data_IF_827198215669
#
_entry.id   IF_827198215669
#
_cell.length_a   1.000
_cell.length_b   1.000
_cell.length_c   1.000
_cell.angle_alpha   90.00
_cell.angle_beta   90.00
_cell.angle_gamma   90.00
#
_symmetry.space_group_name_H-M   'P 1'
#
loop_
_entity.id
_entity.type
_entity.pdbx_description
1 polymer ?
#
# COMPACT_ATOMS: atom_id res chain seq x y z
N UNK A 1 -0.31 17.36 2.91
CA UNK A 1 -1.06 18.24 1.84
C UNK A 1 0.10 18.67 0.87
N UNK A 2 1.71 18.31 0.96
CA UNK A 2 2.39 19.15 -0.55
C UNK A 2 2.28 18.26 -1.58
N UNK A 3 2.22 17.02 -1.66
CA UNK A 3 1.78 15.83 -2.99
C UNK A 3 0.81 16.63 -3.87
N UNK A 4 -0.42 16.81 -3.50
CA UNK A 4 -0.85 17.60 -4.46
C UNK A 4 -1.12 19.04 -5.12
N UNK A 5 -0.82 19.56 -4.40
CA UNK A 5 -0.23 21.05 -4.61
C UNK A 5 0.76 20.85 -5.49
N UNK A 6 2.15 20.44 -5.20
CA UNK A 6 3.07 20.17 -6.30
C UNK A 6 2.65 19.40 -7.91
N UNK A 7 1.63 18.33 -7.96
CA UNK A 7 1.21 17.79 -8.64
C UNK A 7 0.10 18.57 -9.88
N UNK A 8 -0.57 19.79 -8.97
CA UNK A 8 -1.06 21.05 -9.58
C UNK A 8 -0.23 21.19 -10.30
N UNK A 9 0.79 22.32 -9.75
CA UNK A 9 1.81 23.17 -10.36
C UNK A 9 2.45 22.75 -11.35
N UNK A 10 2.95 21.40 -11.53
CA UNK A 10 3.71 20.26 -12.43
C UNK A 10 2.73 20.44 -13.92
N UNK A 11 1.67 20.13 -13.18
CA UNK A 11 0.76 20.34 -14.86
C UNK A 11 0.47 21.64 -15.10
N UNK A 12 0.41 22.52 -14.16
CA UNK A 12 0.35 24.05 -14.95
C UNK A 12 1.58 24.07 -16.14
N UNK A 13 3.11 24.00 -15.02
CA UNK A 13 3.78 24.00 -15.77
C UNK A 13 3.88 23.13 -17.43
N UNK A 14 3.66 21.96 -17.07
CA UNK A 14 3.58 20.61 -18.29
C UNK A 14 2.98 21.70 -19.49
N UNK A 15 1.55 21.91 -19.10
CA UNK A 15 0.50 21.99 -20.22
C UNK A 15 0.95 23.53 -20.51
N UNK A 16 1.87 24.56 -20.54
CA UNK A 16 2.15 25.53 -20.97
C UNK A 16 3.38 25.45 -22.59
N UNK A 17 3.65 24.87 -22.41
CA UNK A 17 4.62 24.33 -23.49
C UNK A 17 5.49 22.88 -23.68
N UNK A 18 5.29 22.31 -25.23
CA UNK A 18 5.30 20.97 -25.22
C UNK A 18 6.43 20.50 -24.81
N UNK A 19 7.75 21.58 -25.14
CA UNK A 19 9.10 21.06 -24.57
C UNK A 19 9.45 20.70 -23.36
N UNK A 20 8.57 21.58 -22.59
CA UNK A 20 8.15 20.76 -21.09
C UNK A 20 8.20 19.28 -20.49
N UNK A 21 9.31 19.26 -20.43
CA UNK A 21 9.67 17.09 -19.92
C UNK A 21 9.92 17.19 -18.81
N UNK A 22 10.47 15.91 -17.85
CA UNK A 22 10.71 15.78 -16.35
C UNK A 22 11.29 14.15 -16.62
N UNK A 23 12.12 14.10 -16.82
CA UNK A 23 13.33 12.94 -16.52
C UNK A 23 13.70 13.34 -15.27
N UNK A 24 12.77 11.73 -14.61
CA UNK A 24 13.02 11.63 -12.97
C UNK A 24 14.26 10.34 -13.34
N UNK A 25 15.10 10.69 -12.11
CA UNK A 25 16.03 9.75 -12.31
C UNK A 25 16.67 9.48 -10.50
N UNK A 26 16.35 8.05 -10.68
CA UNK A 26 16.89 7.62 -9.14
C UNK A 26 18.08 7.64 -9.28
N UNK A 27 18.45 8.27 -8.03
CA UNK A 27 19.89 8.29 -7.06
C UNK A 27 19.63 7.68 -5.75
N UNK A 28 20.51 6.36 -5.52
CA UNK A 28 21.13 5.67 -4.33
C UNK A 28 21.87 6.74 -3.48
N UNK A 29 21.30 6.93 -2.04
CA UNK A 29 21.95 7.41 -1.68
C UNK A 29 23.14 6.69 -0.94
N UNK A 30 24.45 7.49 -0.58
CA UNK A 30 25.66 7.78 -0.01
C UNK A 30 26.02 7.03 -1.18
N UNK A 31 26.39 7.56 -2.71
CA UNK A 31 27.01 6.69 -3.78
C UNK A 31 27.70 7.93 -4.29
N UNK A 32 28.39 8.46 -3.48
CA UNK A 32 29.43 9.68 -3.94
C UNK A 32 29.09 10.32 -5.26
N UNK A 33 27.29 10.38 -5.50
CA UNK A 33 27.10 11.28 -6.58
C UNK A 33 26.70 13.18 -5.98
N UNK A 34 27.72 14.22 -6.25
CA UNK A 34 28.40 14.94 -5.69
C UNK A 34 26.83 15.88 -5.31
N UNK A 35 26.92 16.09 -6.59
CA UNK A 35 24.97 16.61 -6.55
C UNK A 35 23.89 16.16 -5.32
N UNK A 36 23.94 15.00 -5.84
CA UNK A 36 22.88 14.60 -4.37
C UNK A 36 23.84 14.96 -2.59
N UNK A 37 24.63 14.49 -3.03
CA UNK A 37 25.08 14.89 -1.51
C UNK A 37 25.42 16.50 -1.29
N UNK A 38 25.43 17.28 -2.65
CA UNK A 38 25.25 19.06 -2.25
C UNK A 38 23.75 19.26 -1.81
N UNK A 39 23.08 18.49 -2.86
CA UNK A 39 20.95 19.34 -2.29
C UNK A 39 21.23 18.04 -0.75
N UNK A 40 21.65 17.16 -0.22
CA UNK A 40 21.63 16.74 1.37
C UNK A 40 22.05 17.39 2.18
N UNK A 41 23.52 18.30 1.83
CA UNK A 41 23.89 18.79 2.79
C UNK A 41 23.09 20.35 2.86
N UNK A 42 22.58 21.33 1.64
CA UNK A 42 21.48 21.96 1.48
C UNK A 42 20.64 22.19 2.54
N UNK A 43 19.56 20.46 2.28
CA UNK A 43 18.87 20.10 3.31
C UNK A 43 19.15 20.18 4.49
N UNK A 44 20.33 19.54 4.72
CA UNK A 44 20.84 20.09 5.80
C UNK A 44 20.76 21.13 7.31
N UNK A 45 21.70 21.67 6.01
CA UNK A 45 21.79 23.54 6.46
C UNK A 45 20.50 23.98 6.55
N UNK A 46 19.76 24.16 5.19
CA UNK A 46 18.64 24.69 5.64
C UNK A 46 17.38 24.40 7.33
N UNK A 47 17.55 23.04 8.02
CA UNK A 47 17.20 22.05 8.12
C UNK A 47 17.46 22.57 9.40
N UNK A 48 18.79 23.07 9.49
CA UNK A 48 19.41 23.93 10.75
C UNK A 48 19.12 25.29 10.95
N UNK A 49 19.00 25.70 9.98
CA UNK A 49 19.09 27.09 10.02
C UNK A 49 17.60 27.53 9.41
N UNK A 50 17.06 27.01 9.13
CA UNK A 50 15.41 27.53 9.35
C UNK A 50 14.39 28.59 10.51
N UNK A 51 14.55 29.83 10.36
CA UNK A 51 13.72 30.00 11.17
C UNK A 51 12.26 29.71 12.09
N UNK A 52 12.04 30.25 12.57
CA UNK A 52 10.70 29.29 14.03
C UNK A 52 9.18 29.93 12.94
N UNK A 53 9.90 31.24 12.20
CA UNK A 53 9.03 31.99 11.40
C UNK A 53 8.66 31.31 10.29
N UNK A 54 8.92 30.54 9.45
CA UNK A 54 8.74 29.81 8.08
C UNK A 54 8.26 28.31 8.30
N UNK A 55 7.77 27.86 9.38
CA UNK A 55 7.65 26.19 9.45
C UNK A 55 5.72 26.65 10.20
N UNK A 56 4.53 25.60 9.35
CA UNK A 56 3.44 25.45 9.45
C UNK A 56 3.84 25.52 11.06
N UNK A 57 3.26 26.60 12.29
CA UNK A 57 2.62 26.52 13.06
C UNK A 57 3.20 25.63 14.12
N UNK A 58 4.58 26.24 14.47
CA UNK A 58 4.98 26.08 15.72
C UNK A 58 4.77 27.02 17.09
N UNK A 59 4.33 26.45 18.23
CA UNK A 59 4.28 27.63 19.32
C UNK A 59 4.93 26.58 20.53
N UNK A 60 6.46 26.84 20.33
CA UNK A 60 6.59 25.91 21.23
C UNK A 60 8.48 26.48 21.37
N UNK A 61 9.44 25.79 22.35
CA UNK A 61 10.89 25.66 21.91
C UNK A 61 11.55 25.10 21.26
N UNK A 62 12.27 25.81 20.12
CA UNK A 62 12.76 25.08 18.95
C UNK A 62 13.50 23.69 19.04
N UNK A 63 13.41 22.49 18.34
CA UNK A 63 13.29 21.16 18.36
C UNK A 63 15.17 21.02 18.28
N UNK A 64 15.43 20.08 19.06
CA UNK A 64 16.80 19.87 19.51
C UNK A 64 17.61 19.01 18.66
N UNK A 65 16.91 18.65 17.02
CA UNK A 65 17.38 17.66 16.42
C UNK A 65 16.71 17.71 15.08
N UNK A 66 17.50 17.88 14.11
CA UNK A 66 16.81 17.19 12.58
C UNK A 66 15.53 16.17 12.52
N UNK A 67 16.20 14.94 13.86
CA UNK A 67 15.33 14.13 13.82
C UNK A 67 13.90 14.21 13.99
N UNK A 68 14.16 15.23 15.24
CA UNK A 68 12.42 15.97 15.88
C UNK A 68 11.90 16.28 14.81
N UNK A 69 12.26 17.06 14.10
CA UNK A 69 11.72 18.09 12.98
C UNK A 69 11.29 17.26 11.85
N UNK A 70 11.89 16.07 11.77
CA UNK A 70 11.41 14.42 10.51
C UNK A 70 10.06 14.18 11.22
N UNK A 71 10.61 13.86 12.49
CA UNK A 71 9.41 13.39 13.20
C UNK A 71 7.92 14.26 13.45
N UNK A 72 8.09 15.39 13.76
CA UNK A 72 6.80 15.85 13.58
C UNK A 72 6.33 16.57 12.46
N UNK A 73 7.35 16.74 11.50
CA UNK A 73 6.56 16.52 9.94
C UNK A 73 6.18 15.14 9.23
N UNK A 74 6.04 13.71 9.84
CA UNK A 74 5.88 12.69 9.79
C UNK A 74 4.73 12.66 10.32
N UNK A 75 4.35 12.79 11.98
CA UNK A 75 3.43 13.05 12.85
C UNK A 75 1.94 13.36 12.08
N UNK A 76 2.57 14.69 11.68
CA UNK A 76 1.39 15.84 11.49
C UNK A 76 0.63 15.43 10.10
N UNK A 77 1.65 15.00 9.25
CA UNK A 77 1.07 14.58 7.77
C UNK A 77 0.20 13.06 7.86
N UNK A 78 0.94 12.11 8.92
CA UNK A 78 -0.33 11.50 9.72
C UNK A 78 -1.13 11.21 10.04
N UNK A 79 -1.20 12.26 11.03
CA UNK A 79 -2.56 12.97 11.77
C UNK A 79 -3.61 13.32 10.85
N UNK A 80 -2.86 14.15 9.87
CA UNK A 80 -3.99 15.11 8.63
C UNK A 80 -4.39 13.95 8.02
N UNK A 81 -3.69 12.79 7.40
CA UNK A 81 -4.11 11.90 6.76
C UNK A 81 -4.97 10.99 7.09
N UNK A 82 -5.25 10.71 8.45
CA UNK A 82 -5.78 10.00 9.46
C UNK A 82 -7.43 10.24 9.30
N UNK A 83 -7.35 11.66 9.14
CA UNK A 83 -8.11 12.58 9.57
C UNK A 83 -9.12 12.87 8.54
N UNK A 84 -8.54 12.92 7.04
CA UNK A 84 -8.82 12.51 5.88
C UNK A 84 -9.45 11.36 5.36
N UNK A 85 -8.79 10.64 5.84
CA UNK A 85 -9.37 8.84 5.90
C UNK A 85 -10.68 8.70 6.81
N UNK A 86 -10.63 9.10 7.51
CA UNK A 86 -11.88 9.17 8.94
C UNK A 86 -13.32 9.79 8.59
N UNK A 87 -13.25 10.94 7.78
CA UNK A 87 -13.60 11.97 6.68
C UNK A 87 -14.44 11.23 5.88
N UNK A 88 -13.44 10.46 5.14
CA UNK A 88 -13.91 10.02 4.12
C UNK A 88 -13.73 8.38 3.94
N UNK A 89 -14.09 7.60 4.69
CA UNK A 89 -13.78 6.09 4.50
C UNK A 89 -13.70 5.78 3.13
N UNK A 90 -14.93 5.47 2.52
CA UNK A 90 -15.38 5.00 1.02
C UNK A 90 -14.12 5.63 -0.13
N UNK A 91 -14.38 7.20 0.14
CA UNK A 91 -13.08 7.38 -1.09
C UNK A 91 -11.45 7.13 -0.18
N UNK A 92 -10.89 6.61 0.91
CA UNK A 92 -9.46 6.51 0.92
C UNK A 92 -9.33 5.23 1.44
N UNK A 93 -9.91 4.20 1.43
CA UNK A 93 -9.99 3.07 1.87
C UNK A 93 -9.59 1.77 0.76
N UNK A 94 -10.35 2.59 -0.73
CA UNK A 94 -9.55 2.03 -1.77
C UNK A 94 -11.04 1.07 -2.01
N UNK A 95 -11.71 0.98 -2.76
CA UNK A 95 -12.80 0.15 -2.80
C UNK A 95 -12.95 -1.24 -2.94
N UNK A 96 -11.85 -1.68 -2.59
CA UNK A 96 -11.44 -3.31 -2.28
C UNK A 96 -10.78 -3.47 -1.13
N UNK A 97 -10.12 -2.70 -0.08
CA UNK A 97 -9.68 -3.26 1.07
C UNK A 97 -10.60 -3.78 1.64
N UNK A 98 -10.54 -5.16 2.51
CA UNK A 98 -11.27 -5.35 3.35
C UNK A 98 -11.46 -4.58 4.78
N UNK A 99 -12.59 -4.25 4.86
CA UNK A 99 -13.03 -3.03 6.05
C UNK A 99 -13.65 -4.07 7.40
N UNK A 100 -12.41 -3.52 8.52
CA UNK A 100 -12.05 -4.53 9.55
C UNK A 100 -11.43 -4.05 10.80
N UNK A 101 -11.63 -3.57 11.70
CA UNK A 101 -10.75 -3.37 12.82
C UNK A 101 -9.24 -4.12 12.85
N UNK A 102 -9.39 -5.07 12.29
CA UNK A 102 -8.33 -6.41 12.26
C UNK A 102 -7.42 -5.68 11.58
N UNK A 103 -7.76 -5.41 10.04
CA UNK A 103 -6.78 -4.77 9.14
C UNK A 103 -6.72 -3.24 9.34
N UNK A 104 -6.91 -2.45 9.94
CA UNK A 104 -6.95 -1.04 10.09
C UNK A 104 -5.71 -0.35 10.68
N UNK A 105 -4.84 -1.04 11.11
CA UNK A 105 -3.54 -0.60 11.56
C UNK A 105 -2.10 -1.55 11.02
N UNK A 106 -1.80 -1.20 10.22
CA UNK A 106 -0.30 -1.97 9.67
C UNK A 106 0.60 -0.88 9.98
N UNK A 107 1.14 -0.75 11.47
CA UNK A 107 2.29 -0.46 11.96
C UNK A 107 3.43 -0.77 11.57
N UNK A 108 4.02 -0.08 10.77
CA UNK A 108 5.70 -0.70 10.13
C UNK A 108 6.48 -0.83 11.18
N UNK A 109 6.24 0.38 12.69
CA UNK A 109 7.04 0.41 13.95
C UNK A 109 6.17 -0.34 14.72
N UNK A 110 5.25 -1.03 15.31
CA UNK A 110 4.34 -1.61 16.05
C UNK A 110 3.89 -2.97 15.47
N UNK A 111 4.48 -4.06 15.66
CA UNK A 111 4.26 -5.82 16.00
C UNK A 111 2.56 -5.95 15.69
N UNK A 112 2.09 -5.32 14.86
CA UNK A 112 0.60 -5.83 14.90
C UNK A 112 0.29 -6.78 13.45
N UNK A 113 0.50 -7.12 12.57
CA UNK A 113 0.71 -7.99 11.31
C UNK A 113 1.88 -8.77 11.21
N UNK A 114 3.22 -7.81 11.30
CA UNK A 114 4.55 -8.19 11.00
C UNK A 114 4.95 -9.88 11.83
N UNK A 115 4.63 -9.40 13.20
CA UNK A 115 4.75 -9.94 14.23
C UNK A 115 3.95 -11.29 14.30
N UNK A 116 2.57 -11.18 13.94
CA UNK A 116 1.64 -11.85 14.35
C UNK A 116 2.03 -13.21 12.68
N UNK A 117 2.37 -12.74 11.69
CA UNK A 117 2.59 -13.56 10.23
C UNK A 117 4.26 -14.01 10.69
N UNK A 118 4.91 -13.85 11.72
CA UNK A 118 6.39 -14.36 12.09
C UNK A 118 7.39 -13.77 11.21
N UNK A 119 7.55 -13.06 10.70
CA UNK A 119 8.47 -12.11 9.71
C UNK A 119 8.47 -12.73 8.44
N UNK A 120 7.65 -13.85 8.36
CA UNK A 120 7.67 -14.37 6.49
C UNK A 120 7.54 -13.43 5.80
N UNK A 121 8.16 -13.14 4.95
CA UNK A 121 8.39 -11.46 3.76
C UNK A 121 7.02 -12.46 3.04
N UNK A 122 6.95 -13.47 2.41
CA UNK A 122 6.53 -14.10 0.93
C UNK A 122 4.39 -14.29 1.70
N UNK A 123 4.40 -14.59 2.96
CA UNK A 123 3.18 -14.56 3.60
C UNK A 123 2.88 -13.40 3.96
N UNK A 124 3.70 -12.70 4.28
CA UNK A 124 3.32 -11.02 4.62
C UNK A 124 2.38 -10.65 2.99
N UNK A 125 3.35 -10.37 2.44
CA UNK A 125 3.16 -9.93 0.91
C UNK A 125 1.29 -10.75 0.60
N UNK A 126 1.36 -11.71 0.44
CA UNK A 126 -0.05 -12.64 0.01
C UNK A 126 -0.45 -12.03 1.32
N UNK A 127 -0.78 -12.13 2.73
CA UNK A 127 -1.84 -11.10 3.24
C UNK A 127 -2.18 -10.32 3.00
N UNK A 128 -1.34 -9.01 2.69
CA UNK A 128 -1.27 -7.66 2.21
C UNK A 128 -1.86 -7.68 0.96
N UNK A 129 -1.50 -8.57 0.15
CA UNK A 129 -2.20 -8.43 -1.36
C UNK A 129 -3.76 -8.81 -1.19
N UNK A 130 -4.00 -10.19 -0.23
CA UNK A 130 -5.64 -10.58 0.06
C UNK A 130 -6.19 -9.19 0.41
N UNK A 131 -6.12 -8.63 1.92
CA UNK A 131 -6.21 -7.61 2.46
C UNK A 131 -6.74 -6.23 2.01
N UNK A 132 -6.02 -6.11 0.81
CA UNK A 132 -5.77 -4.54 0.05
C UNK A 132 -6.43 -4.81 -1.83
N UNK A 133 -6.64 -5.90 -1.76
CA UNK A 133 -6.92 -6.38 -3.19
C UNK A 133 -6.40 -6.16 -4.43
N UNK A 134 -5.17 -6.76 -3.75
CA UNK A 134 -3.73 -6.33 -4.86
C UNK A 134 -2.88 -7.64 -5.05
N UNK A 135 -3.76 -8.34 -5.29
CA UNK A 135 -3.20 -10.21 -5.41
C UNK A 135 -3.29 -10.36 -6.95
N UNK A 136 -2.57 -10.32 -7.47
CA UNK A 136 -2.30 -11.17 -9.52
C UNK A 136 -3.62 -11.99 -9.54
N UNK A 137 -4.72 -11.66 -9.16
CA UNK A 137 -5.69 -12.22 -9.87
C UNK A 137 -6.46 -11.26 -11.06
N UNK A 138 -7.36 -12.25 -11.36
CA UNK A 138 -8.22 -11.84 -12.98
C UNK A 138 -8.62 -10.73 -12.87
N UNK A 139 -9.51 -10.19 -11.73
CA UNK A 139 -9.62 -8.87 -11.05
C UNK A 139 -9.17 -7.88 -10.84
N UNK A 140 -7.47 -7.95 -10.40
CA UNK A 140 -6.73 -6.80 -10.38
C UNK A 140 -6.05 -6.58 -12.47
N UNK A 141 -5.82 -7.41 -13.09
CA UNK A 141 -5.22 -7.41 -14.22
C UNK A 141 -6.02 -6.28 -15.02
N UNK A 142 -7.44 -7.13 -15.14
CA UNK A 142 -8.60 -6.06 -15.52
C UNK A 142 -8.95 -4.58 -15.23
N UNK A 143 -8.87 -4.31 -13.62
CA UNK A 143 -8.55 -2.93 -13.34
C UNK A 143 -7.26 -1.96 -14.03
N UNK A 144 -6.13 -2.78 -13.50
CA UNK A 144 -5.14 -1.90 -13.98
C UNK A 144 -4.83 -2.03 -15.35
N UNK A 145 -4.94 -0.60 -16.29
CA UNK A 145 -4.92 -0.73 -17.66
C UNK A 145 -3.20 -1.25 -18.16
N UNK A 146 -1.95 -1.60 -17.48
CA UNK A 146 -0.81 -2.30 -17.91
C UNK A 146 -1.44 -3.49 -18.35
N UNK A 147 -2.22 -4.26 -17.65
CA UNK A 147 -3.18 -5.47 -17.35
C UNK A 147 -3.80 -5.68 -18.38
N UNK A 148 -4.71 -4.52 -19.25
CA UNK A 148 -5.92 -4.99 -19.69
C UNK A 148 -6.10 -5.93 -21.03
N UNK A 149 -6.89 -6.72 -21.00
CA UNK A 149 -7.00 -8.04 -21.85
C UNK A 149 -5.78 -9.11 -21.88
N UNK A 150 -5.17 -9.22 -20.72
CA UNK A 150 -4.45 -10.04 -19.90
C UNK A 150 -5.55 -11.54 -19.22
N UNK A 151 -5.39 -13.10 -19.18
CA UNK A 151 -6.96 -13.65 -19.14
C UNK A 151 -7.23 -13.71 -17.42
N UNK A 152 -8.28 -12.90 -17.15
CA UNK A 152 -8.91 -12.89 -16.32
C UNK A 152 -9.90 -14.22 -15.70
N UNK A 153 -9.89 -15.06 -16.25
CA UNK A 153 -10.32 -16.74 -15.71
C UNK A 153 -9.65 -16.81 -14.69
N UNK A 154 -10.15 -17.56 -13.97
CA UNK A 154 -9.00 -18.82 -12.61
C UNK A 154 -9.03 -20.03 -13.60
N UNK A 155 -7.75 -20.40 -13.58
CA UNK A 155 -7.24 -21.85 -14.72
C UNK A 155 -6.60 -23.05 -13.52
N UNK A 156 -7.33 -22.48 -12.32
CA UNK A 156 -6.50 -23.35 -11.51
C UNK A 156 -7.75 -24.81 -10.81
N UNK A 157 -9.17 -24.62 -11.07
CA UNK A 157 -10.10 -25.01 -10.43
C UNK A 157 -10.44 -25.97 -11.31
N UNK A 158 -10.92 -27.26 -10.63
CA UNK A 158 -11.51 -27.63 -11.56
C UNK A 158 -13.16 -28.04 -11.26
N UNK A 159 -13.81 -27.32 -12.70
CA UNK A 159 -14.89 -26.61 -12.39
C UNK A 159 -15.39 -25.74 -13.86
N UNK A 160 -16.38 -24.83 -14.02
CA UNK A 160 -16.58 -24.17 -14.65
C UNK A 160 -16.04 -23.00 -14.14
N UNK A 161 -15.59 -22.38 -15.31
CA UNK A 161 -14.97 -21.40 -16.02
C UNK A 161 -15.79 -20.15 -14.65
N UNK A 162 -14.46 -19.70 -13.97
CA UNK A 162 -14.90 -18.20 -12.85
C UNK A 162 -14.01 -17.42 -12.97
N UNK A 163 -14.31 -16.44 -12.72
CA UNK A 163 -13.89 -15.18 -13.12
C UNK A 163 -12.92 -14.90 -11.86
N UNK A 164 -11.26 -15.11 -11.99
CA UNK A 164 -10.20 -14.84 -11.29
C UNK A 164 -10.48 -13.71 -10.05
N UNK A 165 -11.45 -13.85 -9.01
CA UNK A 165 -11.61 -12.96 -7.79
C UNK A 165 -10.78 -12.98 -6.61
N UNK A 166 -10.70 -12.17 -5.50
CA UNK A 166 -10.20 -12.56 -4.05
C UNK A 166 -11.22 -13.30 -3.74
N UNK A 167 -12.64 -13.04 -4.06
CA UNK A 167 -13.87 -13.97 -3.68
C UNK A 167 -13.72 -15.20 -3.98
N UNK A 168 -13.13 -15.47 -5.08
CA UNK A 168 -13.47 -17.00 -5.54
C UNK A 168 -12.25 -17.77 -4.95
N UNK A 169 -11.00 -17.20 -4.63
CA UNK A 169 -10.07 -17.82 -3.83
C UNK A 169 -10.35 -18.21 -2.88
N UNK A 170 -11.02 -16.93 -2.03
CA UNK A 170 -11.36 -17.21 -0.81
C UNK A 170 -12.43 -18.24 -0.36
N UNK A 171 -13.32 -18.43 -1.14
CA UNK A 171 -14.77 -19.29 -0.96
C UNK A 171 -15.30 -20.17 -2.11
N UNK A 172 -14.60 -20.27 -2.92
CA UNK A 172 -15.20 -20.84 -4.32
C UNK A 172 -14.37 -22.17 -4.48
N UNK A 173 -13.17 -21.66 -4.90
CA UNK A 173 -11.52 -22.19 -5.77
C UNK A 173 -11.54 -23.59 -5.15
N UNK A 174 -11.98 -24.48 -5.70
CA UNK A 174 -11.77 -26.00 -4.97
C UNK A 174 -10.20 -26.11 -4.84
N UNK A 175 -9.29 -25.48 -6.03
CA UNK A 175 -7.85 -25.56 -5.86
C UNK A 175 -7.33 -25.53 -4.35
N UNK A 176 -7.75 -24.49 -3.80
CA UNK A 176 -7.82 -24.10 -2.48
C UNK A 176 -8.25 -24.63 -1.46
N UNK A 177 -7.37 -25.20 0.20
CA UNK A 177 -7.76 -25.71 0.91
C UNK A 177 -8.44 -24.73 1.96
N UNK A 178 -9.68 -25.14 2.75
CA UNK A 178 -10.52 -24.00 3.55
C UNK A 178 -10.36 -24.50 4.61
N UNK A 179 -10.19 -24.24 5.98
CA UNK A 179 -10.58 -24.60 7.74
C UNK A 179 -11.71 -23.72 7.88
N UNK A 180 -12.07 -22.76 7.85
CA UNK A 180 -13.68 -22.58 8.07
C UNK A 180 -14.59 -22.05 7.14
N UNK A 181 -15.32 -22.40 6.77
CA UNK A 181 -17.23 -22.08 7.02
C UNK A 181 -17.62 -20.96 6.49
N UNK A 182 -16.84 -19.77 6.39
CA UNK A 182 -17.29 -18.90 5.46
C UNK A 182 -17.27 -18.77 4.21
N UNK A 183 -18.98 -18.33 3.09
CA UNK A 183 -19.07 -18.29 2.24
C UNK A 183 -18.96 -16.94 1.34
N UNK A 184 -18.53 -16.22 1.86
CA UNK A 184 -18.63 -14.44 1.43
C UNK A 184 -17.39 -13.70 2.50
N UNK A 185 -17.16 -12.46 1.70
CA UNK A 185 -16.49 -11.59 2.57
C UNK A 185 -17.34 -10.76 4.03
N UNK A 186 -18.33 -10.62 3.24
CA UNK A 186 -19.17 -10.43 4.67
C UNK A 186 -19.27 -11.49 6.24
N UNK A 187 -19.57 -12.65 5.65
CA UNK A 187 -19.73 -13.67 6.34
C UNK A 187 -18.19 -13.87 7.16
N UNK A 188 -16.97 -13.98 6.63
CA UNK A 188 -15.60 -13.32 7.29
C UNK A 188 -15.21 -12.08 7.81
N UNK A 189 -15.86 -11.29 7.76
CA UNK A 189 -15.52 -10.30 7.99
C UNK A 189 -16.20 -9.99 9.68
N UNK A 190 -17.19 -10.53 9.73
CA UNK A 190 -18.39 -10.98 10.80
C UNK A 190 -17.33 -12.26 11.93
N UNK A 191 -16.73 -12.55 11.60
CA UNK A 191 -15.99 -13.63 12.45
C UNK A 191 -15.19 -12.78 13.54
N UNK A 192 -15.32 -13.84 14.62
CA UNK A 192 -14.31 -13.21 15.88
C UNK A 192 -13.22 -12.50 15.45
N UNK A 193 -12.10 -13.35 14.66
CA UNK A 193 -10.86 -13.14 13.94
C UNK A 193 -11.16 -13.36 12.65
N UNK A 194 -11.18 -12.28 11.47
CA UNK A 194 -10.83 -12.66 10.51
C UNK A 194 -9.09 -12.86 10.02
N UNK A 195 -8.59 -12.43 10.82
CA UNK A 195 -7.13 -12.06 10.47
C UNK A 195 -6.60 -13.69 10.75
N UNK A 196 -6.98 -14.16 11.72
CA UNK A 196 -6.54 -15.56 12.33
C UNK A 196 -6.81 -16.08 10.83
N UNK A 197 -8.14 -16.19 10.19
CA UNK A 197 -9.20 -17.20 9.65
C UNK A 197 -7.96 -16.88 8.23
N UNK A 198 -8.14 -15.56 7.78
CA UNK A 198 -6.98 -15.27 6.46
C UNK A 198 -5.68 -15.73 6.67
N UNK A 199 -5.04 -15.53 7.64
CA UNK A 199 -3.34 -16.41 8.09
C UNK A 199 -3.29 -17.62 7.62
N UNK A 200 -4.36 -18.58 8.58
CA UNK A 200 -4.13 -19.99 8.35
C UNK A 200 -4.44 -20.50 6.84
N UNK A 201 -5.87 -19.48 6.29
CA UNK A 201 -5.79 -20.11 5.13
C UNK A 201 -4.25 -19.70 3.81
N UNK A 202 -3.68 -19.20 4.06
CA UNK A 202 -2.37 -18.85 3.45
C UNK A 202 -0.98 -19.55 3.83
N UNK A 203 -1.28 -20.13 5.43
CA UNK A 203 -0.61 -21.32 5.65
C UNK A 203 -0.66 -22.89 4.75
N UNK A 204 -1.76 -22.56 4.68
CA UNK A 204 -2.47 -24.04 4.35
C UNK A 204 -2.31 -24.02 2.42
N UNK A 205 -2.04 -22.98 1.57
CA UNK A 205 -2.01 -22.81 0.47
C UNK A 205 -1.06 -21.70 0.40
N UNK A 206 0.25 -22.18 -0.08
CA UNK A 206 1.36 -21.28 -0.15
C UNK A 206 1.49 -20.54 -1.45
N UNK A 207 1.07 -21.21 -2.52
CA UNK A 207 0.51 -20.16 -3.74
C UNK A 207 -0.74 -18.80 -3.36
N UNK A 208 -1.68 -19.54 -3.03
CA UNK A 208 -2.93 -18.34 -2.74
C UNK A 208 -2.33 -17.17 -2.78
N UNK A 209 -3.14 -16.39 -3.79
CA UNK A 209 -2.62 -14.81 -3.69
C UNK A 209 -1.32 -13.82 -4.19
N UNK A 210 -0.38 -15.04 -4.64
CA UNK A 210 0.94 -14.75 -5.19
C UNK A 210 0.80 -14.58 -6.41
N UNK A 211 2.21 -14.48 -7.59
CA UNK A 211 1.97 -14.50 -9.08
C UNK A 211 2.19 -15.91 -9.64
N UNK A 212 2.57 -16.74 -8.26
CA UNK A 212 2.67 -18.00 -8.74
C UNK A 212 1.35 -18.79 -9.59
N UNK A 213 0.60 -18.37 -9.14
CA UNK A 213 -1.13 -18.64 -9.48
C UNK A 213 -1.66 -17.89 -10.44
N UNK A 214 -0.71 -16.78 -11.12
CA UNK A 214 -1.04 -15.91 -12.60
C UNK A 214 -0.71 -16.92 -13.28
N UNK A 215 -1.79 -17.25 -14.98
CA UNK A 215 -1.81 -17.46 -15.86
C UNK A 215 0.24 -17.03 -16.68
N UNK A 216 0.65 -18.33 -16.82
CA UNK A 216 1.97 -18.07 -17.49
C UNK A 216 2.12 -17.38 -19.15
N UNK A 217 2.66 -16.35 -19.19
CA UNK A 217 2.78 -15.84 -21.07
C UNK A 217 3.87 -16.96 -21.56
N UNK A 218 3.64 -17.92 -22.27
CA UNK A 218 4.20 -18.03 -23.36
C UNK A 218 4.22 -17.61 -24.37
#
# INVERSE_FOLDING_TARGET
>A
MGNVNACRILRDWFERDPDNHLYLHYCPSHSGIEENEAVDADVKHTARYTSWRDLPQYHGTFPTSHAFIKHAITDYATTLWQQEADANPSKYWGRYHLSHPAFRQFQHTGAFPLKCLGGRLTLISRFICCVTGHAPTGHYRDRFRYHHGEPTMCILHSGNWAYHTREHVLFRCDYYTRRYCHSSIESLLESLDPFYDIQHFLLDNPTAFSFEDAPSYT
#
